data_IF_228957314025
#
_entry.id   IF_228957314025
#
_cell.length_a   1.000
_cell.length_b   1.000
_cell.length_c   1.000
_cell.angle_alpha   90.00
_cell.angle_beta   90.00
_cell.angle_gamma   90.00
#
_symmetry.space_group_name_H-M   'P 1'
#
loop_
_entity.id
_entity.type
_entity.pdbx_description
1 polymer ?
#
# COMPACT_ATOMS: atom_id res chain seq x y z
N UNK A 1 15.44 -11.49 3.20
CA UNK A 1 16.20 -10.97 1.91
C UNK A 1 15.00 -10.80 0.52
N UNK A 2 14.68 -9.38 0.31
CA UNK A 2 13.71 -9.22 -1.09
C UNK A 2 14.39 -9.05 -1.77
N UNK A 3 14.12 -9.54 -3.09
CA UNK A 3 14.59 -8.92 -4.70
C UNK A 3 13.85 -8.69 -5.55
N UNK A 4 14.09 -7.64 -6.31
CA UNK A 4 13.08 -7.14 -7.60
C UNK A 4 14.00 -6.58 -8.74
N UNK A 5 14.13 -7.22 -9.59
CA UNK A 5 15.09 -6.96 -10.81
C UNK A 5 16.35 -6.78 -10.39
N UNK A 6 16.45 -4.86 -10.26
CA UNK A 6 17.84 -3.96 -10.11
C UNK A 6 17.81 -3.61 -8.35
N UNK A 7 16.71 -3.96 -7.29
CA UNK A 7 16.47 -3.72 -5.88
C UNK A 7 16.54 -4.71 -4.98
N UNK A 8 17.39 -4.55 -4.11
CA UNK A 8 17.41 -5.71 -3.07
C UNK A 8 17.20 -4.86 -1.89
N UNK A 9 16.18 -5.29 -1.13
CA UNK A 9 15.37 -5.05 0.49
C UNK A 9 15.65 -6.17 1.81
N UNK A 10 16.96 -5.55 2.24
CA UNK A 10 17.65 -6.99 3.30
C UNK A 10 16.87 -5.90 4.71
N UNK A 11 16.13 -6.76 5.57
CA UNK A 11 16.14 -6.48 6.80
C UNK A 11 16.99 -7.90 7.39
N UNK A 12 17.44 -7.75 8.98
CA UNK A 12 17.75 -8.52 10.02
C UNK A 12 17.76 -7.79 11.43
N UNK A 13 17.91 -8.56 12.14
CA UNK A 13 18.06 -8.32 13.75
C UNK A 13 19.41 -7.80 14.29
N UNK A 14 20.38 -8.90 13.54
CA UNK A 14 22.13 -8.28 13.85
C UNK A 14 22.20 -7.06 12.61
N UNK A 15 22.73 -5.79 12.95
CA UNK A 15 23.53 -4.97 12.33
C UNK A 15 24.71 -5.30 12.01
N UNK A 16 25.28 -6.34 12.52
CA UNK A 16 26.56 -6.90 12.18
C UNK A 16 26.73 -8.22 10.92
N UNK A 17 25.17 -8.91 11.64
CA UNK A 17 25.02 -9.92 9.79
C UNK A 17 24.94 -9.29 8.61
N UNK A 18 24.64 -8.31 8.94
CA UNK A 18 23.85 -7.15 7.70
C UNK A 18 24.81 -7.20 6.97
N UNK A 19 25.54 -6.30 7.83
CA UNK A 19 27.28 -5.51 7.37
C UNK A 19 27.54 -6.83 6.57
N UNK A 20 27.99 -7.82 7.31
CA UNK A 20 28.91 -9.07 6.54
C UNK A 20 28.36 -9.90 5.77
N UNK A 21 26.96 -9.98 5.35
CA UNK A 21 26.36 -10.10 3.95
C UNK A 21 27.00 -9.06 2.80
N UNK A 22 26.39 -8.03 3.58
CA UNK A 22 26.40 -6.81 2.41
C UNK A 22 28.09 -6.32 1.75
N UNK A 23 28.81 -6.75 2.14
CA UNK A 23 30.57 -7.33 2.08
C UNK A 23 30.75 -8.00 1.33
N UNK A 24 30.12 -9.20 1.50
CA UNK A 24 30.19 -10.59 0.75
C UNK A 24 29.57 -9.60 -0.67
N UNK A 25 28.51 -9.18 -0.66
CA UNK A 25 27.55 -8.88 -2.08
C UNK A 25 28.70 -8.30 -2.74
N UNK A 26 29.31 -7.02 -1.90
CA UNK A 26 30.18 -6.31 -2.98
C UNK A 26 30.84 -7.02 -3.66
N UNK A 27 31.62 -7.97 -3.09
CA UNK A 27 32.61 -8.83 -4.27
C UNK A 27 32.25 -9.18 -5.45
N UNK A 28 30.72 -9.29 -5.31
CA UNK A 28 30.63 -9.91 -6.37
C UNK A 28 29.28 -8.57 -7.70
N UNK A 29 28.73 -7.78 -7.01
CA UNK A 29 27.97 -6.77 -7.66
C UNK A 29 28.59 -5.22 -7.07
N UNK A 30 27.73 -4.37 -8.22
CA UNK A 30 28.01 -3.01 -7.77
C UNK A 30 27.04 -2.24 -7.11
N UNK A 31 27.03 -2.31 -6.03
CA UNK A 31 25.37 -1.92 -5.00
C UNK A 31 25.74 -0.35 -4.54
N UNK A 32 24.77 -0.14 -4.91
CA UNK A 32 24.19 1.15 -4.33
C UNK A 32 23.64 0.89 -2.56
N UNK A 33 24.17 1.43 -1.56
CA UNK A 33 23.15 0.81 -0.34
C UNK A 33 22.52 2.45 0.25
N UNK A 34 21.49 1.98 -0.01
CA UNK A 34 20.16 3.04 0.78
C UNK A 34 20.05 2.72 2.48
N UNK A 35 20.59 3.18 3.37
CA UNK A 35 20.34 2.47 5.24
C UNK A 35 18.76 3.68 5.10
N UNK A 36 17.87 3.27 5.56
CA UNK A 36 16.62 3.21 6.10
C UNK A 36 15.83 3.74 5.24
N UNK A 37 15.67 3.17 3.71
CA UNK A 37 14.93 3.71 2.58
C UNK A 37 13.58 3.80 2.72
N UNK A 38 13.07 5.31 1.96
CA UNK A 38 11.35 5.18 2.50
C UNK A 38 10.69 4.28 1.53
N UNK A 39 11.20 3.81 0.44
CA UNK A 39 9.92 3.20 -0.38
C UNK A 39 10.43 1.71 -0.80
N UNK A 40 9.98 0.67 -1.03
CA UNK A 40 10.04 -0.57 -1.97
C UNK A 40 8.69 -1.26 -2.69
N UNK A 41 9.58 -1.19 -3.79
CA UNK A 41 8.01 -1.76 -4.68
C UNK A 41 6.45 -1.53 -4.10
N UNK A 42 6.52 -0.08 -4.61
CA UNK A 42 5.29 1.21 -4.64
C UNK A 42 4.53 0.96 -2.86
N UNK A 43 5.15 0.65 -2.12
CA UNK A 43 5.25 0.39 -0.55
C UNK A 43 6.32 1.82 0.24
N UNK A 44 5.47 2.52 0.86
CA UNK A 44 6.23 3.31 2.16
C UNK A 44 6.60 2.65 2.92
N UNK A 45 7.93 2.54 4.04
CA UNK A 45 8.65 2.00 4.83
C UNK A 45 8.51 3.42 5.67
N UNK A 46 8.10 3.54 6.48
CA UNK A 46 8.01 4.13 7.94
C UNK A 46 8.40 3.48 9.15
N UNK A 47 10.03 4.09 9.62
CA UNK A 47 11.08 3.68 10.61
C UNK A 47 10.79 3.81 11.90
N UNK A 48 10.60 3.26 12.28
CA UNK A 48 9.63 3.38 14.27
C UNK A 48 10.91 3.59 14.93
N UNK A 49 11.12 4.79 16.10
CA UNK A 49 12.43 4.06 17.20
C UNK A 49 11.99 2.88 18.04
N UNK A 50 11.12 2.34 17.99
CA UNK A 50 11.72 0.66 18.88
C UNK A 50 11.91 -0.13 17.49
N UNK A 51 12.50 0.07 16.91
CA UNK A 51 13.44 -0.58 15.62
C UNK A 51 11.64 -1.93 15.02
N UNK A 52 10.63 -0.95 15.12
CA UNK A 52 9.48 -1.43 13.94
C UNK A 52 9.64 -0.63 12.32
N UNK A 53 9.21 -1.57 11.61
CA UNK A 53 9.26 -0.61 10.28
C UNK A 53 7.56 -0.80 9.53
N UNK A 54 6.79 -0.21 9.92
CA UNK A 54 5.31 0.86 9.18
C UNK A 54 5.76 0.15 7.61
N UNK A 55 5.04 -0.88 7.01
CA UNK A 55 4.94 -0.94 5.26
C UNK A 55 3.52 -0.11 5.24
N UNK A 56 3.08 0.52 4.23
CA UNK A 56 2.23 1.26 3.77
C UNK A 56 1.89 1.41 2.43
N UNK A 57 1.02 1.57 2.03
CA UNK A 57 0.54 1.95 0.35
C UNK A 57 -0.13 3.36 0.17
N UNK A 58 0.25 4.42 1.22
CA UNK A 58 -0.63 5.19 1.13
C UNK A 58 -0.22 6.01 -0.13
N UNK A 59 0.57 6.51 -0.74
CA UNK A 59 0.67 7.16 -1.94
C UNK A 59 0.43 6.33 -3.17
N UNK A 60 0.30 5.11 -3.14
CA UNK A 60 -0.70 4.17 -4.42
C UNK A 60 -2.31 4.36 -3.96
N UNK A 61 -2.29 4.48 -2.62
CA UNK A 61 -3.91 5.30 -2.49
C UNK A 61 -4.22 6.89 -2.84
N UNK A 62 -3.70 7.40 -2.48
CA UNK A 62 -3.65 9.23 -2.75
C UNK A 62 -3.54 9.16 -5.02
N UNK A 63 -2.71 8.35 -5.20
CA UNK A 63 -2.61 8.67 -6.79
C UNK A 63 -4.02 8.66 -7.34
N UNK A 64 -4.71 7.33 -6.58
CA UNK A 64 -5.99 6.48 -7.47
C UNK A 64 -6.90 7.13 -7.01
N UNK A 65 -6.74 8.02 -5.70
CA UNK A 65 -8.16 8.75 -5.50
C UNK A 65 -7.78 10.22 -6.38
N UNK A 66 -6.70 10.48 -6.60
CA UNK A 66 -6.52 11.82 -7.42
C UNK A 66 -7.24 11.61 -9.14
N UNK A 67 -6.69 10.55 -9.49
CA UNK A 67 -7.12 9.84 -11.06
C UNK A 67 -8.89 10.04 -10.76
N UNK A 68 -9.64 9.95 -9.72
CA UNK A 68 -11.22 9.95 -9.76
C UNK A 68 -11.75 11.50 -9.22
N UNK A 69 -10.69 12.07 -8.85
CA UNK A 69 -10.90 13.19 -8.34
C UNK A 69 -12.02 13.34 -6.84
N UNK A 70 -11.14 12.57 -6.06
CA UNK A 70 -11.61 12.02 -5.22
C UNK A 70 -10.35 12.54 -3.93
N UNK A 71 -9.84 13.36 -4.04
CA UNK A 71 -8.59 13.68 -3.50
C UNK A 71 -8.97 14.22 -1.85
N UNK A 72 -10.33 14.95 -1.64
CA UNK A 72 -11.08 15.37 -0.69
C UNK A 72 -12.21 14.77 -0.22
N UNK A 73 -11.55 13.29 -0.49
CA UNK A 73 -12.92 12.26 -0.14
C UNK A 73 -12.64 11.81 1.19
N UNK A 74 -13.23 11.63 2.13
CA UNK A 74 -13.44 11.11 3.34
C UNK A 74 -13.08 9.61 3.46
N UNK A 75 -12.39 9.02 4.53
CA UNK A 75 -12.32 7.43 4.84
C UNK A 75 -13.52 7.38 5.70
N UNK A 76 -14.64 6.49 4.72
CA UNK A 76 -15.59 6.52 5.71
C UNK A 76 -15.51 5.02 6.37
N UNK A 77 -15.75 4.60 7.63
CA UNK A 77 -14.96 3.76 8.44
C UNK A 77 -16.62 2.90 8.75
N UNK A 78 -17.50 3.42 8.41
CA UNK A 78 -18.71 2.36 8.62
C UNK A 78 -19.13 2.06 7.42
N UNK A 79 -19.70 0.29 7.11
CA UNK A 79 -20.84 -0.20 5.86
C UNK A 79 -21.45 1.17 5.58
N UNK A 80 -21.45 0.80 4.37
CA UNK A 80 -22.57 1.94 3.80
C UNK A 80 -23.80 1.37 4.13
N UNK A 81 -24.83 2.43 4.66
CA UNK A 81 -26.14 1.73 5.11
C UNK A 81 -26.65 1.07 4.01
N UNK A 82 -27.20 0.25 4.28
CA UNK A 82 -28.28 -0.97 3.51
C UNK A 82 -29.61 -0.08 2.94
N UNK A 83 -29.75 0.87 3.62
CA UNK A 83 -30.84 1.64 2.95
C UNK A 83 -30.77 2.80 2.55
N UNK A 84 -29.60 2.94 1.18
CA UNK A 84 -29.28 4.06 0.24
C UNK A 84 -30.48 3.55 -1.08
N UNK A 85 -31.51 4.42 -0.41
CA UNK A 85 -32.84 4.31 -1.19
C UNK A 85 -32.04 5.26 -2.56
N UNK A 86 -32.16 4.63 -3.80
CA UNK A 86 -31.51 4.59 -5.21
C UNK A 86 -32.39 5.54 -5.64
N UNK A 87 -32.37 7.32 -5.76
CA UNK A 87 -32.76 8.32 -6.27
C UNK A 87 -32.29 8.15 -7.82
N UNK A 88 -32.60 7.56 -8.89
CA UNK A 88 -31.89 7.89 -10.18
C UNK A 88 -32.18 9.42 -9.92
N UNK A 89 -30.61 9.59 -10.27
CA UNK A 89 -30.26 11.05 -10.77
C UNK A 89 -31.02 10.92 -12.50
N UNK A 90 -31.67 11.90 -12.78
CA UNK A 90 -32.58 11.86 -14.10
C UNK A 90 -31.80 12.58 -15.26
N UNK A 91 -30.96 12.70 -14.63
CA UNK A 91 -29.38 13.54 -15.95
C UNK A 91 -27.92 12.75 -15.64
N UNK A 92 -28.35 11.45 -15.42
CA UNK A 92 -26.71 10.68 -15.68
C UNK A 92 -26.18 10.47 -17.08
N UNK A 93 -25.12 11.52 -16.78
CA UNK A 93 -24.15 11.59 -18.53
C UNK A 93 -23.72 10.06 -18.70
N UNK A 94 -24.10 9.67 -19.76
CA UNK A 94 -23.38 8.81 -20.34
C UNK A 94 -21.75 7.96 -19.68
N UNK A 95 -21.87 7.23 -18.84
CA UNK A 95 -20.65 6.78 -17.91
C UNK A 95 -19.83 6.15 -18.68
N UNK A 96 -18.47 5.79 -18.79
CA UNK A 96 -17.94 5.50 -19.64
C UNK A 96 -17.48 4.25 -18.56
N UNK A 97 -17.99 2.75 -18.91
CA UNK A 97 -17.80 1.93 -18.58
C UNK A 97 -16.53 1.41 -17.94
N UNK A 98 -15.61 1.75 -18.68
CA UNK A 98 -14.34 1.41 -17.86
C UNK A 98 -13.63 1.97 -17.62
N UNK A 99 -13.57 3.71 -17.05
CA UNK A 99 -13.80 4.01 -15.95
C UNK A 99 -14.18 3.71 -14.56
N UNK A 100 -15.36 2.90 -15.01
CA UNK A 100 -16.13 1.95 -13.69
C UNK A 100 -15.37 0.92 -13.43
N UNK A 101 -15.06 -0.06 -14.24
CA UNK A 101 -14.58 -1.14 -14.37
C UNK A 101 -12.97 -1.05 -13.64
N UNK A 102 -12.47 0.19 -13.77
CA UNK A 102 -10.83 0.66 -13.33
C UNK A 102 -11.06 0.69 -12.01
N UNK A 103 -12.25 1.67 -11.87
CA UNK A 103 -12.64 2.17 -9.83
C UNK A 103 -12.66 0.82 -9.45
N UNK A 104 -14.09 -0.17 -9.67
CA UNK A 104 -14.13 -1.03 -9.30
C UNK A 104 -12.82 -2.30 -8.67
N UNK A 105 -12.15 -2.35 -9.50
CA UNK A 105 -10.84 -3.61 -9.70
C UNK A 105 -9.96 -2.48 -8.56
N UNK A 106 -9.38 -1.29 -8.50
CA UNK A 106 -8.99 -0.59 -7.66
C UNK A 106 -9.28 -0.97 -6.44
N UNK A 107 -10.35 -0.50 -6.04
CA UNK A 107 -11.63 -0.70 -4.60
C UNK A 107 -11.44 -2.55 -4.42
N UNK A 108 -11.58 -2.96 -5.01
CA UNK A 108 -11.34 -4.50 -4.94
C UNK A 108 -9.85 -4.73 -4.50
N UNK A 109 -9.01 -4.18 -4.70
CA UNK A 109 -7.36 -4.40 -4.40
C UNK A 109 -7.06 -3.92 -3.34
N UNK A 110 -7.67 -2.40 -3.01
CA UNK A 110 -7.62 -2.15 -1.59
C UNK A 110 -8.04 -2.56 -0.35
N UNK A 111 -9.21 -2.95 -0.41
CA UNK A 111 -9.85 -3.71 0.32
C UNK A 111 -9.51 -4.88 0.55
N UNK A 112 -8.94 -5.75 -0.50
CA UNK A 112 -8.37 -7.46 0.22
C UNK A 112 -6.93 -7.18 0.22
N UNK A 113 -5.98 -6.21 0.14
CA UNK A 113 -4.56 -6.32 -0.33
C UNK A 113 -4.26 -5.10 0.34
N UNK A 114 -4.68 -4.00 1.07
CA UNK A 114 -4.21 -2.83 1.55
C UNK A 114 -4.77 -2.69 3.16
N UNK A 115 -5.60 -3.20 3.62
CA UNK A 115 -6.35 -3.11 4.70
C UNK A 115 -5.45 -4.19 5.61
N UNK A 116 -4.53 -3.64 7.10
CA UNK A 116 -4.55 -4.16 7.67
C UNK A 116 -6.36 -5.18 8.45
N UNK A 117 -5.66 -6.72 8.62
CA UNK A 117 -6.99 -7.26 9.16
C UNK A 117 -6.65 -7.06 10.64
N UNK A 118 -6.79 -6.05 11.10
CA UNK A 118 -6.68 -5.63 12.32
C UNK A 118 -8.08 -5.27 13.52
N UNK A 119 -8.94 -5.62 12.64
CA UNK A 119 -10.44 -5.46 12.73
C UNK A 119 -11.88 -6.49 12.50
N UNK A 120 -11.08 -7.64 11.86
CA UNK A 120 -12.26 -8.92 12.17
C UNK A 120 -11.87 -9.59 13.44
N UNK A 121 -10.68 -9.55 14.20
CA UNK A 121 -10.58 -10.66 15.30
C UNK A 121 -10.98 -10.32 16.62
N UNK A 122 -11.87 -9.10 16.76
CA UNK A 122 -12.78 -8.75 18.15
C UNK A 122 -13.66 -8.96 17.96
N UNK A 123 -14.62 -9.86 17.56
CA UNK A 123 -15.92 -10.12 17.96
C UNK A 123 -16.08 -11.72 18.32
N UNK A 124 -15.00 -12.63 18.24
CA UNK A 124 -15.32 -14.07 18.87
C UNK A 124 -14.45 -13.96 20.24
N UNK A 125 -14.65 -13.38 21.12
CA UNK A 125 -14.50 -13.63 22.48
C UNK A 125 -15.53 -13.02 23.75
#
# INVERSE_FOLDING_TARGET
>A
MHIHVNNAFIIGVSRTDILKLLESLKKHYSLKIKEKPTQHLCCNLKWKDYGAILVHQANFCDKRLSEFNMSDSNPVKTPTPFNLHYKPLTTASNFELRIMQKAMGMLNYLALHTRPINHATKQLQ
#
